data_IF_650080250151
#
_entry.id   IF_650080250151
#
_cell.length_a   1.000
_cell.length_b   1.000
_cell.length_c   1.000
_cell.angle_alpha   90.00
_cell.angle_beta   90.00
_cell.angle_gamma   90.00
#
_symmetry.space_group_name_H-M   'P 1'
#
loop_
_entity.id
_entity.type
_entity.pdbx_description
1 polymer ?
#
# COMPACT_ATOMS: atom_id res chain seq x y z
N UNK A 1 12.42 43.68 60.00
CA UNK A 1 12.14 42.00 58.82
C UNK A 1 10.93 42.04 58.21
N UNK A 2 11.76 41.67 56.88
CA UNK A 2 10.86 41.19 55.81
C UNK A 2 11.50 40.27 55.27
N UNK A 3 11.38 38.99 54.85
CA UNK A 3 11.90 38.00 54.64
C UNK A 3 11.03 37.77 52.96
N UNK A 4 12.14 37.92 51.65
CA UNK A 4 11.53 37.90 50.38
C UNK A 4 12.23 36.36 49.78
N UNK A 5 10.82 35.67 49.58
CA UNK A 5 10.83 34.31 49.39
C UNK A 5 11.75 34.37 47.52
N UNK A 6 12.89 34.08 47.16
CA UNK A 6 12.49 33.76 45.72
C UNK A 6 12.51 32.25 45.33
N UNK A 7 11.40 32.00 44.41
CA UNK A 7 11.36 30.49 44.02
C UNK A 7 11.56 30.37 42.78
N UNK A 8 13.01 29.92 42.89
CA UNK A 8 13.83 29.25 41.47
C UNK A 8 12.70 28.56 40.46
N UNK A 9 12.46 29.02 39.45
CA UNK A 9 11.94 28.12 38.51
C UNK A 9 12.75 27.27 37.51
N UNK A 10 13.48 26.02 38.01
CA UNK A 10 13.94 24.82 36.84
C UNK A 10 13.40 24.66 35.76
N UNK A 11 13.82 25.48 34.60
CA UNK A 11 12.86 24.92 33.27
C UNK A 11 13.46 22.95 33.05
N UNK A 12 13.12 22.18 33.13
CA UNK A 12 13.54 20.80 32.69
C UNK A 12 12.86 20.78 30.92
N UNK A 13 14.67 21.06 30.63
CA UNK A 13 13.86 20.84 29.24
C UNK A 13 13.68 19.59 28.80
N UNK A 14 12.48 19.07 28.25
CA UNK A 14 12.61 17.35 27.64
C UNK A 14 13.44 17.22 26.20
N UNK A 15 14.27 16.41 26.12
CA UNK A 15 14.60 16.15 24.96
C UNK A 15 13.42 16.03 24.00
N UNK A 16 13.59 17.00 22.89
CA UNK A 16 13.27 16.68 21.75
C UNK A 16 13.21 15.09 21.00
N UNK A 17 11.86 14.07 20.94
CA UNK A 17 12.12 12.74 20.20
C UNK A 17 12.19 13.51 18.74
N UNK A 18 13.61 12.97 18.36
CA UNK A 18 13.54 13.46 16.62
C UNK A 18 12.63 12.17 16.31
N UNK A 19 11.18 13.34 15.77
CA UNK A 19 10.17 12.36 14.67
C UNK A 19 11.26 12.22 13.47
N UNK A 20 10.95 11.11 13.22
CA UNK A 20 11.52 10.57 11.78
C UNK A 20 10.72 10.95 10.97
N UNK A 21 11.05 12.77 10.38
CA UNK A 21 10.34 13.50 9.72
C UNK A 21 10.21 12.95 8.12
N UNK A 22 8.88 12.77 7.58
CA UNK A 22 8.92 11.42 6.22
C UNK A 22 9.25 12.17 5.27
N UNK A 23 9.96 11.97 4.29
CA UNK A 23 10.68 12.49 3.41
C UNK A 23 10.29 11.93 2.26
N UNK A 24 9.90 12.61 1.40
CA UNK A 24 9.27 12.49 0.08
C UNK A 24 9.67 12.87 -1.44
N UNK A 25 10.12 12.33 -2.46
CA UNK A 25 11.12 12.39 -3.19
C UNK A 25 9.71 13.37 -4.42
N UNK A 26 9.76 14.36 -4.71
CA UNK A 26 8.91 14.48 -6.04
C UNK A 26 9.70 14.80 -7.40
N UNK A 27 8.86 13.99 -8.65
CA UNK A 27 9.13 14.48 -9.98
C UNK A 27 8.51 15.98 -10.44
N UNK A 28 8.83 17.12 -10.85
CA UNK A 28 8.50 18.12 -11.23
C UNK A 28 9.19 19.54 -10.82
N UNK A 29 7.53 20.29 -10.06
CA UNK A 29 8.70 21.33 -9.91
C UNK A 29 8.15 22.04 -8.14
N UNK A 30 8.50 22.75 -7.38
CA UNK A 30 7.92 23.23 -6.16
C UNK A 30 6.61 24.03 -6.68
N UNK A 31 5.95 23.32 -5.37
CA UNK A 31 4.27 24.12 -5.38
C UNK A 31 3.31 23.37 -6.44
N UNK A 32 3.57 22.42 -6.69
CA UNK A 32 2.80 21.25 -7.71
C UNK A 32 1.22 20.83 -6.29
N UNK A 33 0.50 20.95 -6.36
CA UNK A 33 -0.52 19.74 -5.56
C UNK A 33 0.00 18.34 -4.51
N UNK A 34 0.65 18.16 -5.24
CA UNK A 34 1.34 16.95 -4.54
C UNK A 34 2.39 17.75 -3.39
N UNK A 35 3.12 18.61 -3.81
CA UNK A 35 4.08 18.62 -2.89
C UNK A 35 3.40 20.10 -2.00
N UNK A 36 2.40 20.56 -2.53
CA UNK A 36 1.60 21.78 -0.97
C UNK A 36 0.57 20.21 -0.37
N UNK A 37 0.63 19.38 -0.91
CA UNK A 37 -0.22 18.23 -0.01
C UNK A 37 0.58 17.16 1.22
N UNK A 38 1.84 17.25 0.57
CA UNK A 38 2.65 16.78 0.78
C UNK A 38 3.81 17.73 2.28
N UNK A 39 3.29 19.04 2.09
CA UNK A 39 4.36 19.83 2.91
C UNK A 39 3.02 19.94 4.05
N UNK A 40 1.84 20.29 3.51
CA UNK A 40 0.58 19.96 4.52
C UNK A 40 0.51 18.99 5.75
N UNK A 41 1.16 18.07 5.58
CA UNK A 41 0.86 16.25 5.80
C UNK A 41 2.52 16.22 6.73
N UNK A 42 3.47 17.93 6.39
CA UNK A 42 4.63 18.47 7.14
C UNK A 42 5.50 16.97 7.01
N UNK A 43 5.52 16.67 5.77
CA UNK A 43 6.62 15.93 4.39
C UNK A 43 7.91 16.52 4.28
N UNK A 44 9.32 16.11 4.19
CA UNK A 44 9.87 16.86 4.31
C UNK A 44 10.45 16.64 2.41
N UNK A 45 10.25 17.45 1.54
CA UNK A 45 9.88 17.36 -0.03
C UNK A 45 11.20 17.54 -0.68
N UNK A 46 11.77 16.38 -1.25
CA UNK A 46 12.68 16.67 -2.06
C UNK A 46 12.53 16.51 -3.70
N UNK A 47 12.41 17.82 -4.42
CA UNK A 47 11.46 18.24 -5.91
C UNK A 47 13.30 17.93 -7.00
N UNK A 48 12.49 17.22 -7.94
CA UNK A 48 13.61 16.74 -8.85
C UNK A 48 13.10 16.58 -10.19
N UNK A 49 14.14 17.64 -11.08
CA UNK A 49 14.27 17.74 -12.61
C UNK A 49 14.52 16.89 -13.13
N UNK A 50 14.20 16.32 -14.63
CA UNK A 50 14.30 15.51 -15.62
C UNK A 50 16.17 15.24 -15.28
N UNK A 51 16.54 16.51 -15.46
CA UNK A 51 18.20 15.88 -15.85
C UNK A 51 18.55 15.37 -13.77
N UNK A 52 18.17 16.03 -13.16
CA UNK A 52 18.47 14.84 -11.52
C UNK A 52 17.78 14.09 -11.42
N UNK A 53 16.54 13.50 -11.68
CA UNK A 53 16.18 12.27 -11.99
C UNK A 53 16.53 11.13 -12.63
N UNK A 54 17.14 11.88 -13.41
CA UNK A 54 18.09 10.54 -14.92
C UNK A 54 19.24 10.06 -14.14
N UNK A 55 19.86 11.35 -13.05
CA UNK A 55 21.13 10.38 -12.40
C UNK A 55 21.21 10.09 -11.31
N UNK A 56 19.87 9.39 -10.82
CA UNK A 56 19.74 9.14 -9.32
C UNK A 56 20.01 7.96 -9.67
N UNK A 57 20.48 6.70 -8.62
CA UNK A 57 20.39 5.38 -8.60
C UNK A 57 19.05 4.94 -7.73
N UNK A 58 19.20 3.86 -8.04
CA UNK A 58 18.38 2.76 -7.08
C UNK A 58 18.15 3.12 -5.87
N UNK A 59 19.48 3.18 -5.25
CA UNK A 59 19.79 3.47 -3.81
C UNK A 59 19.25 5.06 -3.38
N UNK A 60 19.26 5.99 -4.24
CA UNK A 60 18.74 7.34 -4.07
C UNK A 60 17.72 7.28 -3.86
N UNK A 61 16.96 6.54 -4.72
CA UNK A 61 14.93 6.35 -4.88
C UNK A 61 14.92 6.04 -3.69
N UNK A 62 15.76 4.42 -2.95
CA UNK A 62 15.34 3.82 -1.53
C UNK A 62 15.42 4.94 -0.48
N UNK A 63 16.18 5.93 -0.33
CA UNK A 63 15.88 7.06 0.53
C UNK A 63 14.68 7.80 1.53
N UNK A 64 13.88 7.68 0.53
CA UNK A 64 12.70 8.19 0.93
C UNK A 64 11.60 7.50 0.97
N UNK A 65 10.95 7.66 1.71
CA UNK A 65 9.82 7.10 2.43
C UNK A 65 8.71 7.05 0.54
N UNK A 66 8.21 7.69 -0.23
CA UNK A 66 7.70 7.80 -1.12
C UNK A 66 8.30 8.78 -2.28
N UNK A 67 8.16 7.84 -3.26
CA UNK A 67 8.57 8.60 -4.91
C UNK A 67 6.89 9.20 -5.24
N UNK A 68 6.71 10.33 -5.55
CA UNK A 68 5.61 10.44 -6.25
C UNK A 68 5.95 11.15 -7.57
N UNK A 69 4.84 10.54 -7.90
CA UNK A 69 5.23 11.05 -10.03
C UNK A 69 3.48 11.84 -10.02
N UNK A 70 3.54 13.12 -9.60
CA UNK A 70 2.43 13.78 -9.61
C UNK A 70 1.67 13.24 -10.76
N UNK A 71 0.34 14.17 -11.02
CA UNK A 71 -0.69 14.09 -11.97
C UNK A 71 0.29 15.57 -12.74
N UNK A 72 0.50 15.17 -13.89
CA UNK A 72 1.41 15.51 -15.39
C UNK A 72 0.22 16.63 -16.29
N UNK A 73 -1.05 16.59 -15.48
CA UNK A 73 -2.13 17.26 -16.56
C UNK A 73 -1.80 17.03 -18.15
N UNK A 74 -1.85 15.92 -18.22
CA UNK A 74 -1.30 15.75 -19.47
C UNK A 74 -2.32 14.53 -20.20
N UNK A 75 -2.34 14.41 -21.24
CA UNK A 75 -2.89 13.44 -22.60
C UNK A 75 -2.32 12.72 -23.94
N UNK A 76 -0.84 12.83 -23.10
CA UNK A 76 0.34 12.10 -24.01
C UNK A 76 1.46 11.15 -23.44
N UNK A 77 0.79 10.07 -23.71
CA UNK A 77 1.91 8.97 -23.03
C UNK A 77 3.36 9.21 -23.27
N UNK A 78 3.84 10.13 -24.41
CA UNK A 78 5.33 10.57 -24.15
C UNK A 78 5.58 11.60 -23.03
N UNK A 79 4.50 12.11 -22.02
CA UNK A 79 5.07 12.58 -20.12
C UNK A 79 5.82 12.23 -19.61
N UNK A 80 5.36 10.48 -19.93
CA UNK A 80 6.06 9.28 -18.93
C UNK A 80 7.24 8.69 -19.59
N UNK A 81 7.56 9.75 -20.40
CA UNK A 81 9.02 9.15 -20.95
C UNK A 81 10.22 8.60 -20.22
N UNK A 82 10.34 9.97 -19.10
CA UNK A 82 11.23 10.32 -17.97
C UNK A 82 11.29 8.44 -17.13
N UNK A 83 9.69 8.26 -17.04
CA UNK A 83 10.17 7.33 -16.08
C UNK A 83 9.97 5.78 -16.68
N UNK A 84 9.56 5.76 -18.39
CA UNK A 84 10.09 4.76 -18.50
C UNK A 84 11.50 4.83 -18.89
N UNK A 85 12.01 5.43 -19.31
CA UNK A 85 13.67 5.61 -19.12
C UNK A 85 14.22 5.03 -18.72
N UNK A 86 14.04 4.92 -17.62
CA UNK A 86 14.17 4.89 -15.99
C UNK A 86 13.95 3.49 -15.38
N UNK A 87 12.78 3.19 -15.73
CA UNK A 87 11.98 2.09 -15.09
C UNK A 87 13.13 1.11 -14.13
N UNK A 88 13.75 0.52 -14.92
CA UNK A 88 15.14 -0.57 -14.41
C UNK A 88 16.00 -0.19 -13.25
N UNK A 89 15.39 1.59 -13.34
CA UNK A 89 16.28 2.21 -12.24
C UNK A 89 15.38 2.27 -10.78
N UNK A 90 14.17 3.38 -10.93
CA UNK A 90 14.02 3.55 -9.86
C UNK A 90 12.67 2.43 -9.55
N UNK A 91 12.04 1.84 -10.18
CA UNK A 91 11.25 0.66 -9.74
C UNK A 91 11.80 -0.79 -8.54
N UNK A 92 12.70 -0.66 -8.91
CA UNK A 92 13.04 -1.86 -8.02
C UNK A 92 13.40 -1.45 -6.33
N UNK A 93 13.67 -0.39 -6.16
CA UNK A 93 13.57 0.94 -5.23
C UNK A 93 12.22 0.52 -4.04
N UNK A 94 10.84 0.54 -4.96
CA UNK A 94 9.69 0.76 -4.34
C UNK A 94 9.25 -0.82 -4.00
N UNK A 95 9.18 -0.87 -2.56
CA UNK A 95 9.33 -2.40 -1.82
C UNK A 95 8.28 -1.81 -0.93
N UNK A 96 7.04 -0.95 -0.78
CA UNK A 96 6.36 -0.68 0.30
C UNK A 96 4.61 0.36 -0.20
N UNK A 97 4.05 0.65 0.40
CA UNK A 97 2.48 0.64 -0.38
C UNK A 97 2.69 1.27 -1.94
N UNK A 98 1.73 1.25 -2.95
CA UNK A 98 1.65 1.46 -3.84
C UNK A 98 0.30 2.30 -4.35
N UNK A 99 -0.16 3.64 -4.92
CA UNK A 99 -1.27 3.89 -5.06
C UNK A 99 -0.82 4.58 -6.88
N UNK A 100 -1.83 3.62 -7.59
CA UNK A 100 -1.71 4.19 -9.01
C UNK A 100 -3.45 4.87 -9.16
N UNK A 101 -3.18 6.09 -9.84
CA UNK A 101 -4.86 6.98 -9.73
C UNK A 101 -4.95 6.95 -11.51
N UNK A 102 -5.82 6.44 -12.23
CA UNK A 102 -6.65 6.68 -13.11
C UNK A 102 -7.60 7.95 -13.21
N UNK A 103 -7.16 8.99 -13.07
CA UNK A 103 -7.80 10.20 -12.98
C UNK A 103 -6.79 11.63 -13.10
N UNK A 104 -7.37 12.50 -12.82
CA UNK A 104 -6.47 14.07 -13.00
C UNK A 104 -6.80 15.16 -12.23
N UNK A 105 -6.91 14.62 -10.71
CA UNK A 105 -6.96 15.03 -9.32
C UNK A 105 -6.61 16.62 -9.04
N UNK A 106 -5.50 16.71 -10.04
CA UNK A 106 -4.91 18.02 -10.38
C UNK A 106 -5.65 19.39 -10.64
N UNK A 107 -6.27 18.58 -12.19
CA UNK A 107 -7.20 19.12 -12.84
C UNK A 107 -8.33 19.42 -12.13
N UNK A 108 -9.09 18.50 -11.13
CA UNK A 108 -10.40 18.85 -10.24
C UNK A 108 -9.83 19.14 -9.08
N UNK A 109 -8.60 20.01 -8.81
CA UNK A 109 -8.44 20.49 -7.38
C UNK A 109 -9.20 21.59 -6.38
N UNK A 110 -9.81 22.44 -7.58
CA UNK A 110 -11.26 23.32 -7.22
C UNK A 110 -12.02 22.38 -6.40
N UNK A 111 -12.65 21.02 -6.71
CA UNK A 111 -13.13 20.01 -5.75
C UNK A 111 -12.26 19.58 -4.46
N UNK A 112 -12.93 19.98 -3.44
CA UNK A 112 -12.34 19.38 -2.02
C UNK A 112 -11.95 18.01 -2.10
N UNK A 113 -12.65 17.26 -3.00
CA UNK A 113 -12.41 15.65 -3.01
C UNK A 113 -11.08 15.47 -3.64
N UNK A 114 -10.64 15.91 -4.61
CA UNK A 114 -9.57 15.58 -5.18
C UNK A 114 -8.28 16.06 -4.39
N UNK A 115 -8.32 16.79 -3.60
CA UNK A 115 -6.99 17.70 -2.40
C UNK A 115 -7.15 16.34 -1.76
N UNK A 116 -8.57 15.73 -1.44
CA UNK A 116 -8.25 14.68 -0.42
C UNK A 116 -8.05 13.51 -0.72
N UNK A 117 -8.02 13.14 -2.17
CA UNK A 117 -7.48 12.10 -2.87
C UNK A 117 -5.73 12.29 -2.42
N UNK A 118 -5.00 13.48 -3.23
CA UNK A 118 -3.78 13.50 -3.47
C UNK A 118 -3.18 13.47 -1.70
N UNK A 119 -3.38 13.87 -1.12
CA UNK A 119 -2.84 14.00 0.59
C UNK A 119 -3.40 12.65 0.94
N UNK A 120 -4.76 12.12 0.73
CA UNK A 120 -4.68 10.71 1.37
C UNK A 120 -3.21 9.66 0.63
N UNK A 121 -3.44 9.67 -0.32
CA UNK A 121 -2.47 8.63 -1.29
C UNK A 121 -1.33 9.04 -1.02
N UNK A 122 -1.07 10.44 -0.97
CA UNK A 122 0.96 10.76 -0.35
C UNK A 122 1.06 9.99 0.63
N UNK A 123 0.29 10.25 1.51
CA UNK A 123 0.20 9.81 2.70
C UNK A 123 0.04 8.13 2.87
N UNK A 124 -0.24 7.61 2.51
CA UNK A 124 -0.61 6.15 2.08
C UNK A 124 0.89 5.38 1.13
N UNK A 125 1.07 6.01 0.36
CA UNK A 125 2.68 5.67 -0.21
C UNK A 125 4.14 6.23 1.11
N UNK A 126 4.04 7.23 1.35
CA UNK A 126 5.02 7.84 2.34
C UNK A 126 4.71 5.99 3.73
N UNK A 127 3.71 5.50 3.87
CA UNK A 127 3.56 4.68 5.19
C UNK A 127 4.80 3.58 4.99
N UNK A 128 5.42 3.65 5.95
CA UNK A 128 6.69 2.19 5.91
C UNK A 128 6.11 0.87 6.61
N UNK A 129 6.17 0.03 6.02
CA UNK A 129 5.99 -1.10 6.84
C UNK A 129 6.44 -1.86 7.94
N UNK A 130 5.61 -2.56 8.63
CA UNK A 130 5.71 -2.35 10.23
C UNK A 130 7.25 -3.00 10.55
N UNK A 131 7.88 -3.73 9.37
CA UNK A 131 8.78 -4.80 9.55
C UNK A 131 9.97 -4.13 8.68
N UNK A 132 9.57 -3.17 7.74
CA UNK A 132 11.23 -2.71 7.28
C UNK A 132 10.59 -1.37 6.78
N UNK A 133 12.08 -0.50 7.05
CA UNK A 133 12.29 0.60 5.74
C UNK A 133 11.86 0.26 4.49
N UNK A 134 10.46 1.51 4.06
CA UNK A 134 9.80 1.03 2.39
C UNK A 134 9.97 2.03 1.68
N UNK A 135 10.52 2.33 0.54
CA UNK A 135 9.68 3.17 -0.29
C UNK A 135 8.25 2.71 -1.02
N UNK A 136 7.46 3.67 -0.78
CA UNK A 136 6.11 3.89 -1.62
C UNK A 136 6.37 4.53 -2.58
N UNK A 137 5.02 4.55 -3.69
CA UNK A 137 4.89 4.98 -4.89
C UNK A 137 3.19 5.62 -4.92
N UNK A 138 3.63 7.09 -5.54
CA UNK A 138 1.85 8.01 -6.16
C UNK A 138 2.55 8.11 -6.96
N UNK A 139 1.28 7.24 -8.63
CA UNK A 139 1.62 7.45 -9.50
C UNK A 139 -0.03 7.89 -9.67
N UNK A 140 -0.15 9.25 -10.21
CA UNK A 140 -1.49 9.97 -11.25
C UNK A 140 -1.05 9.51 -12.92
N UNK A 141 -1.78 9.08 -13.55
CA UNK A 141 -2.03 8.76 -14.52
C UNK A 141 -2.80 9.97 -15.74
N UNK A 142 -3.30 10.79 -14.81
CA UNK A 142 -3.62 12.26 -15.51
C UNK A 142 -5.01 11.55 -16.62
N UNK A 143 -4.65 11.72 -17.63
CA UNK A 143 -5.84 11.65 -18.83
C UNK A 143 -4.76 10.96 -19.65
N UNK A 144 -3.50 10.13 -19.61
CA UNK A 144 -2.42 9.87 -20.43
C UNK A 144 -3.29 8.55 -21.89
N UNK A 145 -4.39 8.07 -20.91
CA UNK A 145 -4.42 6.72 -21.31
C UNK A 145 -6.12 7.23 -21.48
N UNK A 146 -6.50 8.63 -21.89
CA UNK A 146 -8.31 9.11 -21.87
C UNK A 146 -8.91 8.36 -23.23
N UNK A 147 -7.90 8.59 -24.23
CA UNK A 147 -8.49 8.64 -25.68
C UNK A 147 -7.92 6.65 -25.80
N UNK A 148 -8.00 6.08 -25.61
CA UNK A 148 -7.43 4.67 -26.34
C UNK A 148 -8.44 3.79 -25.84
N UNK A 149 -8.83 2.70 -26.21
CA UNK A 149 -10.16 1.39 -26.33
C UNK A 149 -8.77 0.40 -24.88
N UNK A 150 -8.07 0.22 -25.54
CA UNK A 150 -6.71 -0.76 -24.68
C UNK A 150 -5.55 -0.08 -24.77
N UNK A 151 -4.53 0.01 -23.30
CA UNK A 151 -3.30 -0.10 -23.96
C UNK A 151 -2.80 -0.69 -22.15
N UNK A 152 -1.72 -0.97 -22.51
CA UNK A 152 -0.44 -1.77 -21.47
C UNK A 152 0.12 -0.01 -21.00
N UNK A 153 0.20 -0.43 -19.44
CA UNK A 153 0.87 0.76 -18.51
C UNK A 153 2.47 0.17 -18.12
N UNK A 154 3.36 0.65 -19.25
CA UNK A 154 4.85 -0.07 -19.45
C UNK A 154 5.72 0.39 -18.09
N UNK A 155 5.41 1.82 -18.03
CA UNK A 155 6.18 1.81 -16.87
C UNK A 155 5.94 1.21 -15.46
N UNK A 156 4.85 0.41 -15.38
CA UNK A 156 4.67 -0.53 -14.04
C UNK A 156 5.11 -2.09 -14.35
N UNK A 157 5.81 -2.19 -15.65
CA UNK A 157 6.15 -3.63 -15.84
C UNK A 157 7.31 -4.12 -15.04
N UNK A 158 7.83 -3.68 -13.88
CA UNK A 158 8.57 -4.16 -12.86
C UNK A 158 7.74 -4.71 -11.27
N UNK A 159 6.44 -4.38 -11.79
CA UNK A 159 5.38 -4.81 -10.62
C UNK A 159 4.55 -5.67 -11.38
N UNK A 160 4.98 -6.08 -12.77
CA UNK A 160 3.46 -6.60 -13.15
C UNK A 160 3.23 -6.62 -14.85
N UNK A 161 2.01 -6.80 -15.39
CA UNK A 161 1.39 -6.41 -16.35
C UNK A 161 0.26 -5.83 -16.10
N UNK A 162 0.12 -4.28 -16.58
CA UNK A 162 -1.13 -3.70 -16.16
C UNK A 162 -1.67 -3.27 -17.23
N UNK A 163 -3.03 -3.24 -17.65
CA UNK A 163 -3.17 -3.05 -18.90
C UNK A 163 -4.88 -1.81 -18.24
N UNK A 164 -4.86 -0.97 -19.22
CA UNK A 164 -5.93 0.22 -18.48
C UNK A 164 -6.80 0.42 -20.25
N UNK A 165 -7.99 1.30 -20.05
CA UNK A 165 -8.87 1.03 -20.72
C UNK A 165 -9.41 3.48 -20.73
N UNK A 166 -9.20 3.80 -21.63
CA UNK A 166 -9.87 5.30 -21.80
C UNK A 166 -11.24 5.28 -22.56
N UNK A 167 -11.31 5.93 -23.76
CA UNK A 167 -12.78 6.42 -23.92
C UNK A 167 -14.13 6.35 -22.99
N UNK A 168 -13.87 6.63 -22.30
CA UNK A 168 -14.61 6.28 -21.26
C UNK A 168 -15.75 7.10 -21.01
N UNK A 169 -17.01 6.65 -20.67
CA UNK A 169 -18.36 8.12 -20.37
C UNK A 169 -18.43 8.96 -19.49
N UNK A 170 -17.02 9.60 -19.10
CA UNK A 170 -16.81 10.01 -18.12
C UNK A 170 -17.55 9.56 -16.38
N UNK A 171 -17.19 8.78 -16.06
CA UNK A 171 -17.43 8.28 -14.79
C UNK A 171 -17.38 8.83 -13.74
N UNK A 172 -18.37 9.73 -13.16
CA UNK A 172 -18.87 10.28 -11.67
C UNK A 172 -19.27 9.62 -10.50
N UNK A 173 -19.33 8.52 -10.53
CA UNK A 173 -19.69 8.05 -9.01
C UNK A 173 -18.92 6.92 -8.91
N UNK A 174 -18.38 7.14 -7.92
CA UNK A 174 -16.78 6.27 -7.38
C UNK A 174 -17.24 5.53 -6.25
N UNK A 175 -16.57 4.62 -5.36
CA UNK A 175 -16.93 3.67 -4.50
C UNK A 175 -15.76 2.82 -4.03
N UNK A 176 -15.41 3.33 -2.91
CA UNK A 176 -13.80 2.86 -2.14
C UNK A 176 -14.73 1.77 -1.93
N UNK A 177 -13.55 0.33 -2.16
CA UNK A 177 -13.79 -1.16 -1.75
C UNK A 177 -12.65 -1.81 -1.29
N UNK A 178 -11.28 -1.09 -0.94
CA UNK A 178 -10.63 -1.27 0.10
C UNK A 178 -10.43 -0.39 1.24
N UNK A 179 -9.58 -0.52 2.43
CA UNK A 179 -9.18 0.54 3.12
C UNK A 179 -7.61 0.89 3.56
N UNK A 180 -7.56 1.52 4.32
CA UNK A 180 -6.00 1.64 4.77
C UNK A 180 -6.38 3.19 6.12
N UNK A 181 -5.49 3.07 7.45
CA UNK A 181 -5.50 3.88 8.17
C UNK A 181 -4.78 5.20 7.71
N UNK A 182 -3.69 5.22 6.88
CA UNK A 182 -3.42 5.86 6.01
C UNK A 182 -3.91 6.87 4.96
N UNK A 183 -5.66 6.05 5.11
CA UNK A 183 -6.52 6.46 3.92
C UNK A 183 -8.04 7.17 4.40
N UNK A 184 -7.49 7.46 5.86
CA UNK A 184 -9.06 7.37 6.95
C UNK A 184 -10.17 8.70 6.50
N UNK A 185 -9.42 9.72 5.58
CA UNK A 185 -10.62 10.80 4.97
C UNK A 185 -10.84 10.58 3.62
N UNK A 186 -10.27 9.65 3.06
CA UNK A 186 -10.99 9.23 1.75
C UNK A 186 -12.20 8.16 1.92
N UNK A 187 -12.91 8.81 0.90
CA UNK A 187 -14.27 8.39 0.91
C UNK A 187 -15.43 8.38 -0.39
N UNK A 188 -16.23 8.24 -0.53
CA UNK A 188 -17.04 7.94 -1.81
C UNK A 188 -17.59 9.29 -2.69
N UNK A 189 -17.90 10.26 -1.15
CA UNK A 189 -18.22 11.79 -1.56
C UNK A 189 -17.09 12.49 -2.00
N UNK A 190 -15.84 12.17 -1.79
CA UNK A 190 -14.37 12.65 -1.39
C UNK A 190 -13.85 12.37 -3.27
N UNK A 191 -14.62 11.13 -3.61
CA UNK A 191 -14.11 10.41 -5.16
C UNK A 191 -15.21 11.00 -6.05
N UNK A 192 -16.32 11.06 -5.71
CA UNK A 192 -17.39 11.34 -7.09
C UNK A 192 -17.55 13.18 -6.99
N UNK A 193 -18.64 13.22 -7.99
CA UNK A 193 -18.95 14.34 -8.24
C UNK A 193 -17.97 15.21 -8.78
N UNK A 194 -16.76 15.03 -9.61
CA UNK A 194 -16.13 15.94 -10.00
C UNK A 194 -16.32 16.38 -11.17
N UNK A 195 -17.49 16.31 -11.94
CA UNK A 195 -17.47 16.20 -13.52
C UNK A 195 -17.19 15.19 -14.03
N UNK A 196 -15.65 14.55 -13.99
CA UNK A 196 -15.61 13.48 -14.64
C UNK A 196 -14.58 13.02 -13.26
N UNK A 197 -14.65 11.52 -12.54
CA UNK A 197 -14.03 11.26 -11.49
C UNK A 197 -13.10 10.56 -12.35
N UNK A 198 -13.28 9.62 -13.39
CA UNK A 198 -12.63 8.64 -13.77
C UNK A 198 -12.29 8.83 -15.16
N UNK A 199 -10.99 9.01 -15.69
CA UNK A 199 -10.73 9.04 -17.04
C UNK A 199 -9.94 7.77 -17.54
N UNK A 200 -9.84 7.20 -16.89
CA UNK A 200 -8.99 5.76 -17.31
C UNK A 200 -9.44 4.90 -16.16
N UNK A 201 -9.79 3.58 -16.59
CA UNK A 201 -9.97 2.31 -15.48
C UNK A 201 -9.14 1.57 -15.84
N UNK A 202 -8.82 0.50 -14.76
CA UNK A 202 -7.84 -0.83 -14.89
C UNK A 202 -8.68 -2.03 -15.52
N UNK A 203 -8.12 -2.16 -16.76
CA UNK A 203 -8.62 -3.94 -17.35
C UNK A 203 -7.94 -4.86 -16.39
N UNK A 204 -6.73 -4.97 -16.91
CA UNK A 204 -6.08 -5.98 -15.86
C UNK A 204 -4.95 -5.44 -14.79
N UNK A 205 -4.92 -6.29 -13.44
CA UNK A 205 -3.37 -6.02 -13.03
C UNK A 205 -3.02 -7.33 -12.31
N UNK A 206 -1.52 -7.46 -11.58
CA UNK A 206 -1.32 -8.34 -11.08
C UNK A 206 -1.96 -8.68 -9.76
N UNK A 207 -2.83 -9.54 -9.68
CA UNK A 207 -3.78 -9.87 -8.19
C UNK A 207 -3.03 -10.55 -7.18
N UNK A 208 -1.96 -11.39 -7.73
CA UNK A 208 -1.19 -12.84 -6.91
C UNK A 208 0.10 -12.10 -7.28
N UNK A 209 0.80 -12.89 -5.71
CA UNK A 209 2.20 -13.00 -5.65
C UNK A 209 2.50 -11.77 -4.57
N UNK A 210 4.00 -10.92 -4.87
CA UNK A 210 4.73 -10.50 -3.58
C UNK A 210 4.31 -9.06 -3.74
N UNK A 211 4.05 -8.61 -4.87
CA UNK A 211 3.57 -7.22 -5.72
C UNK A 211 2.48 -7.45 -6.39
N UNK A 212 1.06 -7.94 -5.82
CA UNK A 212 0.05 -8.10 -5.91
C UNK A 212 -0.88 -6.16 -5.90
N UNK A 213 -1.74 -6.77 -6.64
CA UNK A 213 -2.88 -5.39 -6.56
C UNK A 213 -3.77 -5.72 -6.34
N UNK A 214 -4.31 -4.52 -5.96
CA UNK A 214 -6.36 -4.60 -5.65
C UNK A 214 -7.14 -3.47 -5.95
N UNK A 215 -7.96 -3.50 -6.52
CA UNK A 215 -8.89 -2.49 -6.51
C UNK A 215 -9.08 -1.27 -5.03
N UNK A 216 -8.70 -0.44 -5.02
CA UNK A 216 -8.86 0.64 -4.13
C UNK A 216 -10.31 1.51 -4.29
N UNK A 217 -10.66 1.78 -5.57
CA UNK A 217 -11.76 2.50 -5.55
C UNK A 217 -12.11 1.88 -7.43
N UNK A 218 -13.66 1.90 -7.40
CA UNK A 218 -14.19 1.57 -8.93
C UNK A 218 -14.86 2.67 -9.18
N UNK A 219 -15.09 2.94 -10.27
CA UNK A 219 -16.69 3.50 -10.99
C UNK A 219 -17.73 2.61 -10.35
N UNK A 220 -18.21 3.18 -9.79
CA UNK A 220 -20.03 2.23 -9.45
C UNK A 220 -20.76 1.66 -10.02
N UNK A 221 -21.31 0.65 -10.22
CA UNK A 221 -22.15 0.05 -11.19
C UNK A 221 -21.97 0.35 -12.85
N UNK A 222 -20.44 0.40 -13.12
CA UNK A 222 -19.80 0.36 -14.11
C UNK A 222 -19.50 -1.18 -14.70
N UNK A 223 -20.41 -1.78 -15.93
CA UNK A 223 -20.16 -2.88 -16.18
C UNK A 223 -19.55 -2.93 -17.50
N UNK A 224 -18.05 -3.90 -18.08
CA UNK A 224 -17.33 -4.22 -18.97
C UNK A 224 -16.13 -4.85 -18.64
N UNK A 225 -15.25 -4.71 -19.71
CA UNK A 225 -13.87 -5.60 -19.78
C UNK A 225 -13.36 -4.69 -18.44
N UNK A 226 -12.64 -5.45 -17.38
CA UNK A 226 -11.68 -5.05 -16.51
C UNK A 226 -12.96 -5.01 -14.73
N UNK A 227 -14.61 -4.87 -15.09
CA UNK A 227 -15.36 -5.08 -14.35
C UNK A 227 -15.16 -5.98 -12.97
N UNK A 228 -15.29 -6.33 -11.96
CA UNK A 228 -15.21 -6.75 -10.51
C UNK A 228 -16.37 -6.72 -9.23
N UNK A 229 -16.06 -7.49 -9.20
CA UNK A 229 -17.00 -7.91 -7.50
C UNK A 229 -16.60 -7.78 -6.21
N UNK A 230 -17.06 -6.98 -5.21
CA UNK A 230 -16.23 -6.53 -3.87
C UNK A 230 -17.01 -7.24 -2.59
N UNK A 231 -16.09 -7.62 -2.00
CA UNK A 231 -16.48 -7.99 -0.70
C UNK A 231 -17.81 -7.54 0.38
N UNK A 232 -18.15 -5.97 -0.49
CA UNK A 232 -19.27 -5.07 0.67
C UNK A 232 -20.25 -5.20 -0.90
N UNK A 233 -20.40 -6.21 -1.64
CA UNK A 233 -21.55 -6.34 -2.29
C UNK A 233 -21.45 -5.35 -3.77
N UNK A 234 -20.76 -4.56 -3.43
CA UNK A 234 -20.81 -3.59 -4.85
C UNK A 234 -20.07 -4.13 -6.40
N UNK A 235 -20.26 -3.15 -7.40
CA UNK A 235 -19.39 -4.07 -8.83
C UNK A 235 -19.00 -3.12 -9.60
N UNK A 236 -18.01 -2.94 -10.05
CA UNK A 236 -17.48 -1.60 -11.10
C UNK A 236 -16.53 -1.67 -11.92
N UNK A 237 -15.96 -0.85 -12.48
CA UNK A 237 -14.17 -1.13 -12.82
C UNK A 237 -13.40 -0.43 -12.22
N UNK A 238 -12.81 -0.65 -11.55
CA UNK A 238 -11.34 -0.10 -10.89
C UNK A 238 -10.30 1.03 -11.48
N UNK A 239 -10.38 2.20 -11.23
CA UNK A 239 -9.51 2.99 -11.60
C UNK A 239 -8.58 3.77 -11.02
N UNK A 240 -8.67 3.76 -9.35
CA UNK A 240 -8.00 3.72 -8.58
C UNK A 240 -7.13 2.17 -8.20
N UNK A 241 -6.03 1.32 -8.40
CA UNK A 241 -5.39 0.33 -7.68
C UNK A 241 -4.33 0.72 -6.47
N UNK A 242 -4.18 -0.03 -5.60
CA UNK A 242 -2.94 -0.01 -4.64
C UNK A 242 -2.53 -1.47 -4.55
N UNK A 243 -1.21 -1.53 -3.70
CA UNK A 243 -0.54 -2.35 -3.23
C UNK A 243 -0.41 -1.81 -1.52
N UNK A 244 -1.09 -2.82 -0.55
CA UNK A 244 -0.88 -2.54 0.71
C UNK A 244 -2.22 -1.73 1.40
N UNK A 245 -3.36 -1.75 0.65
CA UNK A 245 -4.51 -1.43 1.15
C UNK A 245 -5.41 -2.99 1.52
N UNK A 246 -6.52 -2.57 2.63
CA UNK A 246 -7.36 -3.93 3.34
C UNK A 246 -8.62 -3.96 1.78
N UNK A 247 -8.39 -5.25 1.36
CA UNK A 247 -9.54 -5.29 0.38
C UNK A 247 -11.01 -5.38 1.54
N UNK A 248 -12.17 -4.83 1.19
CA UNK A 248 -13.35 -5.49 1.89
C UNK A 248 -13.16 -6.50 1.89
N UNK A 249 -14.39 -7.46 2.84
CA UNK A 249 -14.52 -8.59 3.22
C UNK A 249 -13.16 -9.11 4.13
N UNK A 250 -12.04 -8.68 3.13
CA UNK A 250 -10.46 -9.20 4.19
C UNK A 250 -10.68 -9.24 5.78
N UNK A 251 -9.93 -10.45 6.09
CA UNK A 251 -10.03 -10.91 7.97
C UNK A 251 -10.88 -10.76 8.09
N UNK A 252 -12.56 -11.11 7.67
CA UNK A 252 -13.46 -11.56 8.42
C UNK A 252 -13.45 -13.21 8.99
N UNK A 253 -12.41 -14.13 8.37
CA UNK A 253 -12.68 -15.50 8.63
C UNK A 253 -13.58 -16.18 7.61
N UNK A 254 -13.77 -15.90 6.71
CA UNK A 254 -14.22 -16.12 5.35
C UNK A 254 -13.45 -15.96 4.40
N UNK A 255 -12.48 -17.30 3.49
CA UNK A 255 -12.32 -17.02 2.62
C UNK A 255 -12.92 -17.04 1.37
N UNK A 256 -13.22 -16.01 0.23
CA UNK A 256 -13.77 -15.60 -0.72
C UNK A 256 -12.99 -15.83 -2.06
N UNK A 257 -12.53 -16.25 -2.08
CA UNK A 257 -12.12 -16.76 -3.81
C UNK A 257 -12.41 -15.57 -4.83
N UNK A 258 -13.86 -15.29 -5.05
CA UNK A 258 -14.66 -14.43 -6.25
C UNK A 258 -14.39 -13.08 -5.73
N UNK A 259 -13.60 -12.51 -4.36
CA UNK A 259 -13.23 -11.31 -4.06
C UNK A 259 -12.00 -11.30 -4.34
N UNK A 260 -11.20 -12.25 -4.94
CA UNK A 260 -9.67 -12.32 -5.29
C UNK A 260 -8.55 -12.35 -4.05
N UNK A 261 -9.50 -13.44 -2.69
CA UNK A 261 -8.68 -13.54 -1.24
C UNK A 261 -7.89 -14.41 -1.70
N UNK A 262 -6.43 -15.00 -1.70
CA UNK A 262 -5.77 -16.03 -1.69
C UNK A 262 -5.91 -16.57 -0.31
N UNK A 263 -6.03 -16.33 1.18
CA UNK A 263 -6.11 -16.40 1.71
C UNK A 263 -7.45 -15.47 2.49
N UNK A 264 -7.65 -16.40 4.34
CA UNK A 264 -8.16 -15.51 5.43
C UNK A 264 -8.13 -16.18 6.59
N UNK A 265 -7.00 -15.61 7.30
CA UNK A 265 -7.39 -16.36 8.67
C UNK A 265 -7.93 -15.47 10.17
N UNK A 266 -8.96 -14.52 9.81
CA UNK A 266 -9.69 -14.05 10.27
C UNK A 266 -9.43 -12.61 11.03
N UNK A 267 -7.90 -12.11 10.23
CA UNK A 267 -7.45 -10.80 10.82
C UNK A 267 -7.03 -10.33 9.59
N UNK A 268 -6.56 -8.95 10.30
CA UNK A 268 -5.98 -8.13 8.97
C UNK A 268 -4.26 -7.83 9.59
N UNK A 269 -3.27 -8.53 10.32
CA UNK A 269 -2.43 -8.38 10.81
C UNK A 269 -1.60 -9.09 9.86
N UNK A 270 -0.56 -8.20 8.84
CA UNK A 270 0.72 -8.47 8.43
C UNK A 270 1.67 -9.49 9.22
N UNK A 271 2.42 -10.73 8.51
CA UNK A 271 3.38 -11.50 9.25
C UNK A 271 2.95 -12.96 10.02
N UNK A 272 1.59 -13.17 10.01
CA UNK A 272 0.70 -14.48 10.25
C UNK A 272 0.79 -15.63 9.14
N UNK A 273 1.23 -14.91 7.87
CA UNK A 273 1.38 -16.10 6.72
C UNK A 273 0.07 -15.29 5.69
N UNK A 274 -1.42 -14.46 6.07
CA UNK A 274 -2.07 -13.86 5.65
C UNK A 274 -1.95 -12.67 5.41
N UNK A 275 -1.40 -11.74 4.28
CA UNK A 275 -1.46 -10.66 4.56
C UNK A 275 -2.71 -9.72 4.67
N UNK A 276 -2.58 -8.28 5.75
CA UNK A 276 -3.45 -7.05 5.33
C UNK A 276 -4.66 -7.28 4.11
N UNK A 277 -4.12 -8.06 2.74
CA UNK A 277 -4.67 -7.93 1.43
C UNK A 277 -5.30 -9.02 1.11
N UNK A 278 -4.75 -10.16 2.33
CA UNK A 278 -5.55 -11.19 1.97
C UNK A 278 -5.10 -11.98 1.06
N UNK A 279 -3.76 -11.72 0.71
CA UNK A 279 -2.45 -12.24 0.09
C UNK A 279 -1.38 -13.20 0.83
N UNK A 280 -1.24 -14.50 0.02
CA UNK A 280 -0.21 -14.86 0.82
C UNK A 280 1.48 -14.31 0.54
N UNK A 281 1.49 -13.62 2.13
CA UNK A 281 2.64 -13.56 2.59
C UNK A 281 4.56 -14.43 1.77
N UNK A 282 3.81 -15.60 1.36
CA UNK A 282 4.70 -16.24 0.84
C UNK A 282 5.15 -16.62 -0.17
N UNK A 283 3.59 -15.79 -0.93
CA UNK A 283 3.35 -16.22 -2.51
C UNK A 283 2.66 -17.27 -2.72
N UNK A 284 2.36 -18.23 -1.64
CA UNK A 284 1.78 -19.80 -2.05
C UNK A 284 0.53 -20.12 -1.70
N UNK A 285 -0.40 -19.60 -2.24
CA UNK A 285 -1.36 -20.00 -2.00
C UNK A 285 -2.00 -21.71 -2.05
N UNK A 286 -2.73 -22.65 -1.24
CA UNK A 286 -3.00 -23.85 -1.46
C UNK A 286 -4.24 -23.90 -2.43
N UNK A 287 -4.93 -22.71 -2.51
CA UNK A 287 -6.00 -22.48 -2.94
C UNK A 287 -7.16 -23.48 -2.06
N UNK A 288 -7.27 -23.18 -0.83
CA UNK A 288 -8.41 -24.09 0.38
C UNK A 288 -8.02 -22.53 0.84
N UNK A 289 -7.86 -21.20 0.98
CA UNK A 289 -8.18 -20.40 1.60
C UNK A 289 -6.85 -20.09 2.86
N UNK A 290 -5.63 -21.09 2.34
CA UNK A 290 -4.30 -21.00 3.53
C UNK A 290 -3.03 -21.06 2.22
N UNK A 291 -2.50 -20.06 3.28
CA UNK A 291 -1.01 -20.35 2.99
C UNK A 291 0.01 -21.56 3.01
N UNK A 292 0.53 -21.57 2.01
CA UNK A 292 1.63 -22.43 2.48
C UNK A 292 3.05 -21.77 3.22
N UNK A 293 3.52 -22.50 3.82
CA UNK A 293 5.11 -21.57 4.68
C UNK A 293 6.15 -21.89 3.25
N UNK A 294 7.08 -20.64 3.39
CA UNK A 294 8.28 -20.89 2.45
C UNK A 294 8.85 -22.18 2.92
N UNK A 295 9.07 -23.26 2.04
CA UNK A 295 10.26 -24.65 2.25
C UNK A 295 11.40 -23.62 3.21
N UNK A 296 11.34 -23.80 4.19
CA UNK A 296 11.93 -23.52 5.31
C UNK A 296 13.56 -24.12 4.42
N UNK A 297 14.70 -23.12 4.20
CA UNK A 297 16.00 -23.38 3.87
C UNK A 297 16.34 -24.05 5.06
N UNK A 298 17.30 -25.21 5.01
CA UNK A 298 17.31 -26.26 5.68
C UNK A 298 19.17 -25.18 7.02
N UNK A 299 18.54 -25.02 7.97
CA UNK A 299 19.47 -24.75 9.13
C UNK A 299 19.27 -23.28 9.14
N UNK A 300 18.71 -22.24 10.16
CA UNK A 300 18.42 -21.35 10.86
C UNK A 300 16.96 -20.93 11.41
N UNK A 301 16.48 -21.61 11.71
CA UNK A 301 14.98 -20.96 12.12
C UNK A 301 15.19 -20.54 13.64
N UNK A 302 14.39 -19.37 13.78
CA UNK A 302 13.94 -18.37 15.29
C UNK A 302 14.19 -19.49 16.09
N UNK A 303 14.38 -19.68 17.37
CA UNK A 303 14.40 -20.49 18.56
C UNK A 303 12.88 -20.16 18.80
N UNK A 304 11.95 -21.24 18.83
CA UNK A 304 10.91 -21.73 19.39
C UNK A 304 10.17 -20.59 20.31
N UNK A 305 9.22 -20.34 20.29
CA UNK A 305 8.69 -19.22 21.18
C UNK A 305 8.94 -19.74 22.68
N UNK A 306 9.38 -18.75 23.70
CA UNK A 306 8.97 -19.34 25.34
C UNK A 306 7.87 -19.51 25.66
N UNK A 307 7.10 -20.44 25.75
CA UNK A 307 5.98 -20.96 26.58
C UNK A 307 6.30 -20.35 28.37
N UNK A 308 5.77 -19.81 28.34
CA UNK A 308 5.04 -18.82 29.46
C UNK A 308 4.03 -19.74 30.59
N UNK A 309 4.71 -21.38 30.22
CA UNK A 309 3.56 -22.73 30.90
C UNK A 309 4.67 -22.61 32.69
N UNK A 310 3.78 -22.19 33.00
CA UNK A 310 4.27 -22.59 34.78
C UNK A 310 4.18 -24.26 35.42
N UNK A 311 5.54 -24.73 35.17
CA UNK A 311 5.75 -25.76 35.78
C UNK A 311 5.44 -26.02 37.41
N UNK A 312 4.18 -26.20 37.05
CA UNK A 312 3.70 -27.27 38.83
C UNK A 312 4.53 -28.19 38.72
N UNK A 313 5.22 -28.98 40.22
CA UNK A 313 5.94 -29.94 40.29
C UNK A 313 4.93 -31.13 40.25
N UNK A 314 5.18 -32.06 39.26
CA UNK A 314 4.53 -33.27 39.07
C UNK A 314 5.19 -34.71 39.82
N UNK A 315 4.25 -34.78 40.75
CA UNK A 315 4.50 -35.77 41.38
C UNK A 315 4.80 -36.84 41.03
N UNK A 316 6.14 -38.15 41.47
CA UNK A 316 6.45 -39.40 41.44
C UNK A 316 5.44 -39.95 42.21
N UNK A 317 5.06 -41.21 41.32
CA UNK A 317 4.78 -42.11 42.02
C UNK A 317 5.75 -43.34 42.27
N UNK A 318 6.23 -43.59 43.30
CA UNK A 318 7.07 -44.72 43.52
C UNK A 318 6.47 -46.13 43.49
N UNK A 319 7.32 -46.84 42.90
CA UNK A 319 6.70 -48.76 43.12
C UNK A 319 7.56 -49.80 42.45
N UNK A 320 8.25 -50.08 43.29
CA UNK A 320 9.74 -50.77 43.51
C UNK A 320 8.99 -52.67 43.36
N UNK A 321 10.09 -53.43 42.61
CA UNK A 321 9.86 -55.04 42.57
C UNK A 321 10.05 -55.65 41.37
N UNK A 322 11.71 -55.90 41.23
CA UNK A 322 12.32 -56.85 41.02
C UNK A 322 11.78 -58.37 41.22
N UNK A 323 12.11 -59.29 40.71
CA UNK A 323 12.23 -60.91 40.75
C UNK A 323 12.83 -61.31 39.26
N UNK A 324 13.51 -62.23 39.46
CA UNK A 324 13.49 -62.67 37.99
C UNK A 324 13.51 -64.58 38.06
N UNK A 325 13.81 -65.01 36.15
CA UNK A 325 14.35 -66.10 36.13
C UNK A 325 12.20 -67.13 35.60
N UNK A 326 12.51 -68.01 35.04
CA UNK A 326 13.88 -68.63 33.69
C UNK A 326 13.16 -69.39 32.55
N UNK A 327 14.23 -69.66 31.33
CA UNK A 327 14.24 -70.22 30.51
C UNK A 327 13.14 -71.56 30.30
N UNK A 328 12.48 -71.63 29.15
CA UNK A 328 12.00 -72.78 28.51
C UNK A 328 11.29 -72.61 27.05
#
# INVERSE_FOLDING_TARGET
>A
MKLSYLISLTVLTSPAISQNVTNVLIYGSAGSEEDKAATEFGCNTTIVTDSEWANMSTLDFARYDAVVVPDLNSDYISSLDFLEKSKDIWSPAITGNIIVIGGDPVNHISTVGAGILIRNAIRFAATSRPAQASTGLYLALSRIYNSVDNATVDVLSHFGNFTVRGNLDCYDKAHLVASSPALYSLNDTALSNWGCSVHEAFSSYPTTGKTDFQALAIAQDVLGEGSQSFGDGSVGLPYIISHGATPAACGDGHWDEAYGEECDDGNTLDGDGCSSSCKCESGLPNGDGTCAEPPRSSGYGPPPPCHTGKHGPKRKPGGYGAVPTTSS
#
